data_IF_165481937452
#
_entry.id   IF_165481937452
#
_cell.length_a   1.000
_cell.length_b   1.000
_cell.length_c   1.000
_cell.angle_alpha   90.00
_cell.angle_beta   90.00
_cell.angle_gamma   90.00
#
_symmetry.space_group_name_H-M   'P 1'
#
loop_
_entity.id
_entity.type
_entity.pdbx_description
1 polymer ?
#
# COMPACT_ATOMS: atom_id res chain seq x y z
N UNK A 1 6.00 15.47 -2.29
CA UNK A 1 5.10 15.75 -1.90
C UNK A 1 4.43 17.45 -1.57
N UNK A 2 5.83 17.60 -0.88
CA UNK A 2 6.41 19.13 -1.03
C UNK A 2 6.06 19.83 -2.02
N UNK A 3 7.02 19.40 -3.37
CA UNK A 3 6.60 20.06 -4.33
C UNK A 3 5.25 20.29 -5.43
N UNK A 4 3.96 19.38 -4.69
CA UNK A 4 2.46 19.61 -5.29
C UNK A 4 1.83 20.21 -4.52
N UNK A 5 2.53 20.20 -2.78
CA UNK A 5 2.08 21.53 -1.98
C UNK A 5 1.04 20.09 -1.38
N UNK A 6 0.77 19.09 -1.38
CA UNK A 6 -0.09 18.19 -0.74
C UNK A 6 0.43 16.85 -0.04
N UNK A 7 -0.49 16.61 0.95
CA UNK A 7 -0.46 15.02 1.64
C UNK A 7 -0.65 13.86 1.44
N UNK A 8 -1.61 14.20 0.64
CA UNK A 8 -1.91 12.81 -0.30
C UNK A 8 -2.13 13.21 -1.93
N UNK A 9 -2.02 11.97 -2.57
CA UNK A 9 -1.78 12.63 -4.10
C UNK A 9 -1.97 10.89 -4.48
N UNK A 10 -2.86 11.07 -6.06
CA UNK A 10 -3.14 9.96 -6.75
C UNK A 10 -2.71 9.91 -7.94
N UNK A 11 -0.95 9.59 -7.84
CA UNK A 11 0.03 8.42 -9.06
C UNK A 11 0.31 7.22 -9.84
N UNK A 12 0.23 7.36 -11.00
CA UNK A 12 -0.05 6.27 -11.77
C UNK A 12 1.64 5.95 -11.79
N UNK A 13 1.83 4.64 -11.44
CA UNK A 13 3.26 3.99 -11.45
C UNK A 13 2.72 3.01 -12.64
N UNK A 14 3.44 3.04 -13.69
CA UNK A 14 2.84 1.69 -14.78
C UNK A 14 1.16 1.95 -14.95
N UNK A 15 0.68 0.34 -14.49
CA UNK A 15 -0.38 0.21 -14.47
C UNK A 15 -1.03 0.14 -13.72
N UNK A 16 -0.49 0.80 -12.10
CA UNK A 16 -1.21 0.93 -10.81
C UNK A 16 -1.26 2.47 -10.11
N UNK A 17 -2.71 2.65 -9.67
CA UNK A 17 -2.75 3.85 -9.18
C UNK A 17 -2.29 3.91 -7.61
N UNK A 18 -0.95 4.59 -7.28
CA UNK A 18 -0.53 4.76 -6.11
C UNK A 18 -0.90 5.89 -5.06
N UNK A 19 -1.11 5.81 -4.04
CA UNK A 19 -1.40 7.18 -3.31
C UNK A 19 -0.70 7.40 -2.39
N UNK A 20 0.86 7.84 -2.33
CA UNK A 20 1.77 8.02 -1.46
C UNK A 20 0.95 9.03 -0.16
N UNK A 21 1.30 8.76 1.01
CA UNK A 21 0.51 9.84 2.38
C UNK A 21 1.46 10.06 2.69
N UNK A 22 1.97 10.96 2.84
CA UNK A 22 2.73 11.65 4.13
C UNK A 22 2.69 12.73 5.35
N UNK A 23 1.44 12.83 5.55
CA UNK A 23 1.04 13.09 6.55
C UNK A 23 0.67 12.46 8.32
N UNK A 24 1.07 12.44 9.17
CA UNK A 24 1.29 11.16 9.97
C UNK A 24 -0.76 11.21 10.71
N UNK A 25 -1.46 11.94 10.80
CA UNK A 25 -2.58 11.67 10.95
C UNK A 25 -3.00 11.21 9.56
N UNK A 26 -3.26 11.67 8.82
CA UNK A 26 -3.80 10.45 7.69
C UNK A 26 -3.33 8.99 7.27
N UNK A 27 -1.54 8.77 7.75
CA UNK A 27 -1.03 7.62 7.84
C UNK A 27 -2.05 6.66 8.90
N UNK A 28 -1.85 7.19 10.23
CA UNK A 28 -2.77 6.24 11.06
C UNK A 28 -4.34 6.53 11.05
N UNK A 29 -5.16 7.05 10.11
CA UNK A 29 -6.18 6.52 9.18
C UNK A 29 -6.07 5.26 8.61
N UNK A 30 -5.31 5.14 7.51
CA UNK A 30 -5.25 4.24 7.15
C UNK A 30 -4.71 2.46 7.98
N UNK A 31 -4.06 3.22 8.00
CA UNK A 31 -3.00 1.87 9.30
C UNK A 31 -3.37 1.28 10.67
N UNK A 32 -4.26 2.39 11.19
CA UNK A 32 -4.69 1.96 12.11
C UNK A 32 -6.29 2.13 12.56
N UNK A 33 -6.81 3.41 12.17
CA UNK A 33 -8.19 3.17 11.67
C UNK A 33 -9.27 2.17 10.60
N UNK A 34 -8.61 2.18 9.71
CA UNK A 34 -8.84 1.54 8.75
C UNK A 34 -8.18 0.29 8.49
N UNK A 35 -7.39 0.31 9.14
CA UNK A 35 -6.71 -1.39 8.57
C UNK A 35 -6.97 -2.73 8.25
N UNK A 36 -8.45 -3.08 8.28
CA UNK A 36 -9.06 -4.40 7.90
C UNK A 36 -9.59 -4.02 6.35
N UNK A 37 -9.52 -2.37 5.84
CA UNK A 37 -9.59 -2.07 4.42
C UNK A 37 -8.42 -2.26 3.71
N UNK A 38 -7.35 -1.77 4.50
CA UNK A 38 -6.03 -1.58 3.64
C UNK A 38 -4.83 -2.63 4.01
N UNK A 39 -5.20 -3.38 5.09
CA UNK A 39 -4.25 -4.36 5.39
C UNK A 39 -3.69 -5.84 3.91
N UNK A 40 -4.60 -5.53 2.81
CA UNK A 40 -4.26 -6.18 2.10
C UNK A 40 -2.79 -5.66 1.23
N UNK A 41 -2.45 -6.83 0.47
CA UNK A 41 -1.23 -6.53 -0.20
C UNK A 41 -1.27 -6.84 -1.80
N UNK A 42 -0.36 -6.26 -2.33
CA UNK A 42 -0.74 -6.23 -3.88
C UNK A 42 -0.18 -7.26 -4.39
N UNK A 43 -0.65 -8.17 -5.34
CA UNK A 43 -0.21 -9.18 -6.41
C UNK A 43 0.64 -8.42 -7.04
N UNK A 44 1.82 -9.05 -6.93
CA UNK A 44 3.15 -9.02 -7.81
C UNK A 44 3.99 -9.77 -7.77
N UNK A 45 4.83 -10.05 -9.08
CA UNK A 45 5.45 -11.27 -9.63
C UNK A 45 6.93 -11.57 -8.15
N UNK A 46 7.35 -10.21 -7.54
CA UNK A 46 8.21 -10.32 -6.76
C UNK A 46 8.14 -11.11 -5.35
N UNK A 47 6.50 -10.79 -5.03
CA UNK A 47 6.20 -11.67 -3.76
C UNK A 47 6.05 -12.56 -4.10
N UNK A 48 5.57 -13.45 -5.13
CA UNK A 48 5.46 -14.65 -5.67
C UNK A 48 6.65 -15.40 -5.46
N UNK A 49 7.72 -14.86 -5.97
CA UNK A 49 8.96 -15.22 -6.11
C UNK A 49 9.56 -15.91 -4.81
N UNK A 50 9.59 -14.25 -4.41
CA UNK A 50 10.03 -14.47 -2.61
C UNK A 50 9.18 -15.35 -1.50
N UNK A 51 8.14 -15.54 -2.27
CA UNK A 51 7.32 -16.07 -1.29
C UNK A 51 7.74 -17.84 -1.58
N UNK A 52 7.50 -18.40 -2.71
CA UNK A 52 7.82 -19.12 -3.25
C UNK A 52 6.43 -20.15 -2.55
N UNK A 53 5.21 -19.40 -3.03
CA UNK A 53 3.75 -19.71 -2.36
C UNK A 53 3.94 -20.00 -1.29
N UNK A 54 4.34 -19.68 -0.31
CA UNK A 54 4.02 -19.53 1.24
C UNK A 54 2.96 -18.40 1.53
N UNK A 55 2.17 -18.74 2.36
CA UNK A 55 1.40 -17.59 3.02
C UNK A 55 2.29 -16.95 4.02
N UNK A 56 3.10 -15.65 3.61
CA UNK A 56 3.98 -14.97 4.40
C UNK A 56 3.02 -13.65 5.12
N UNK A 57 2.95 -13.25 6.70
CA UNK A 57 1.95 -11.80 7.13
C UNK A 57 2.80 -10.62 6.18
N UNK A 58 3.67 -10.70 5.20
CA UNK A 58 4.41 -9.30 4.80
C UNK A 58 3.73 -9.21 3.27
N UNK A 59 3.74 -10.31 2.81
CA UNK A 59 3.24 -10.68 1.25
C UNK A 59 2.24 -11.24 0.80
N UNK A 60 1.22 -11.51 2.22
CA UNK A 60 -0.32 -12.32 1.85
C UNK A 60 -1.24 -11.19 1.06
N UNK A 61 -1.89 -11.23 0.36
CA UNK A 61 -2.92 -10.59 -0.21
C UNK A 61 -3.69 -11.20 0.66
N UNK A 62 -4.80 -10.19 1.23
CA UNK A 62 -6.64 -10.39 1.99
C UNK A 62 -7.53 -9.98 1.14
N UNK A 63 -8.49 -10.79 1.08
CA UNK A 63 -9.57 -10.75 -0.10
C UNK A 63 -10.82 -9.90 1.22
#
# INVERSE_FOLDING_TARGET
MEEMNTEISCIRVGNYHVFPVTSPELACEFLKIQDSIFSSRPVCMSASIVSNGYLTPVFVPQW
#
